data_IF_042856103885
#
_entry.id   IF_042856103885
#
_cell.length_a   1.000
_cell.length_b   1.000
_cell.length_c   1.000
_cell.angle_alpha   90.00
_cell.angle_beta   90.00
_cell.angle_gamma   90.00
#
_symmetry.space_group_name_H-M   'P 1'
#
loop_
_entity.id
_entity.type
_entity.pdbx_description
1 polymer ?
#
# COMPACT_ATOMS: atom_id res chain seq x y z
N UNK A 1 2.87 22.45 9.44
CA UNK A 1 3.83 21.42 9.84
C UNK A 1 4.93 21.66 9.31
N UNK A 2 6.10 21.19 10.47
CA UNK A 2 7.63 20.89 10.33
C UNK A 2 7.89 19.86 9.78
N UNK A 3 8.77 20.19 8.71
CA UNK A 3 9.46 18.74 7.76
C UNK A 3 10.30 17.93 9.01
N UNK A 4 10.62 18.61 9.74
CA UNK A 4 11.90 18.14 10.96
C UNK A 4 10.87 16.89 11.63
N UNK A 5 9.62 17.40 12.09
CA UNK A 5 8.43 16.63 12.73
C UNK A 5 7.77 15.17 12.36
N UNK A 6 7.92 15.60 10.86
CA UNK A 6 7.49 14.29 10.25
C UNK A 6 8.29 13.47 9.70
N UNK A 7 9.73 13.70 9.73
CA UNK A 7 10.89 12.93 9.44
C UNK A 7 10.54 11.83 10.93
N UNK A 8 10.85 12.46 11.95
CA UNK A 8 11.09 12.29 13.15
C UNK A 8 10.08 11.31 13.68
N UNK A 9 8.83 11.48 13.16
CA UNK A 9 7.90 10.50 13.63
C UNK A 9 8.19 8.96 13.09
N UNK A 10 8.58 9.08 12.04
CA UNK A 10 9.17 7.59 11.19
C UNK A 10 10.40 6.65 11.85
N UNK A 11 11.35 7.74 13.11
CA UNK A 11 12.21 7.13 13.52
C UNK A 11 11.95 5.93 14.32
N UNK A 12 12.58 4.70 14.41
CA UNK A 12 12.39 3.55 14.97
C UNK A 12 11.18 2.76 14.35
N UNK A 13 10.56 3.11 13.38
CA UNK A 13 9.46 2.72 13.15
C UNK A 13 9.30 1.74 12.10
N UNK A 14 8.43 0.46 12.29
CA UNK A 14 8.32 -0.71 11.32
C UNK A 14 7.13 -0.41 10.31
N UNK A 15 7.63 0.08 9.03
CA UNK A 15 6.67 0.47 8.11
C UNK A 15 6.10 -0.45 7.04
N UNK A 16 4.80 -1.22 7.23
CA UNK A 16 4.54 -1.45 5.78
C UNK A 16 3.76 -0.93 4.94
N UNK A 17 4.61 -0.91 3.66
CA UNK A 17 4.09 -0.02 2.67
C UNK A 17 3.38 -1.41 1.03
N UNK A 18 2.04 -0.50 1.10
CA UNK A 18 1.51 -1.49 -0.21
C UNK A 18 1.92 -0.78 -1.61
N UNK A 19 2.02 -1.13 -2.63
CA UNK A 19 1.82 -0.35 -3.49
C UNK A 19 3.68 -0.03 -4.17
N UNK A 20 4.38 -0.32 -3.73
CA UNK A 20 5.88 0.46 -3.77
C UNK A 20 6.77 0.55 -4.91
N UNK A 21 6.19 -0.82 -6.03
CA UNK A 21 6.39 -1.01 -7.20
C UNK A 21 5.50 0.32 -8.24
N UNK A 22 4.71 0.93 -7.71
CA UNK A 22 3.92 1.99 -8.16
C UNK A 22 4.93 3.37 -8.33
N UNK A 23 4.43 4.64 -9.00
CA UNK A 23 5.10 5.67 -9.02
C UNK A 23 5.00 6.38 -8.18
N UNK A 24 4.36 6.63 -7.05
CA UNK A 24 4.36 7.23 -5.70
C UNK A 24 4.88 6.58 -4.76
N UNK A 25 4.49 5.04 -4.69
CA UNK A 25 5.12 4.14 -4.03
C UNK A 25 6.90 4.09 -3.82
N UNK A 26 7.35 4.07 -4.76
CA UNK A 26 9.11 3.92 -4.48
C UNK A 26 9.43 5.01 -4.38
N UNK A 27 8.71 6.50 -4.73
CA UNK A 27 9.58 7.58 -4.29
C UNK A 27 9.53 8.04 -2.82
N UNK A 28 8.30 7.32 -1.79
CA UNK A 28 7.87 7.65 -0.44
C UNK A 28 8.65 6.27 0.15
N UNK A 29 9.43 5.32 -0.58
CA UNK A 29 10.54 4.29 -0.23
C UNK A 29 11.71 4.96 0.02
N UNK A 30 11.73 5.38 -1.06
CA UNK A 30 13.10 6.10 -1.26
C UNK A 30 13.22 7.47 -0.15
N UNK A 31 11.59 8.57 -0.52
CA UNK A 31 12.25 9.49 0.49
C UNK A 31 12.69 9.12 1.96
N UNK A 32 11.86 8.51 2.03
CA UNK A 32 11.96 7.82 4.02
C UNK A 32 13.23 7.57 4.48
N UNK A 33 13.38 6.95 3.59
CA UNK A 33 15.37 5.91 4.09
C UNK A 33 15.99 7.20 3.71
N UNK A 34 16.01 8.45 2.58
CA UNK A 34 16.95 9.26 2.47
C UNK A 34 16.82 10.60 3.70
N UNK A 35 15.46 10.95 4.38
CA UNK A 35 15.21 11.62 5.38
C UNK A 35 15.42 10.86 6.68
N UNK A 36 14.81 9.85 6.57
CA UNK A 36 14.62 9.27 7.94
C UNK A 36 15.84 8.20 8.26
N UNK A 37 17.15 8.15 7.82
CA UNK A 37 17.55 6.76 7.80
C UNK A 37 17.98 5.97 9.12
N UNK A 38 16.72 6.46 10.34
CA UNK A 38 16.58 5.69 11.64
C UNK A 38 15.23 4.60 11.85
N UNK A 39 15.08 5.05 10.43
CA UNK A 39 13.97 3.77 10.52
C UNK A 39 14.28 3.05 10.53
N UNK A 40 13.17 1.84 11.78
CA UNK A 40 13.46 0.15 11.65
C UNK A 40 13.54 -0.54 10.87
N UNK A 41 12.61 -0.06 9.90
CA UNK A 41 12.11 -1.48 8.80
C UNK A 41 11.23 -1.16 7.77
N UNK A 42 11.21 -1.24 6.63
CA UNK A 42 10.05 -1.10 5.37
C UNK A 42 9.80 -2.49 4.96
N UNK A 43 8.54 -2.76 5.33
CA UNK A 43 8.11 -4.28 4.63
C UNK A 43 7.61 -3.87 2.96
N UNK A 44 8.31 -4.43 2.23
CA UNK A 44 7.24 -3.85 0.68
C UNK A 44 6.95 -5.31 0.22
N UNK A 45 5.37 -5.16 0.44
CA UNK A 45 4.30 -6.02 -0.21
C UNK A 45 3.79 -5.70 -1.71
N UNK A 46 4.40 -6.62 -2.44
CA UNK A 46 4.39 -6.96 -3.64
C UNK A 46 3.69 -8.44 -4.23
N UNK A 47 2.97 -8.48 -5.66
CA UNK A 47 2.03 -9.50 -6.00
C UNK A 47 3.42 -10.43 -6.71
N UNK A 48 3.90 -11.40 -6.17
CA UNK A 48 4.60 -12.18 -6.83
C UNK A 48 4.16 -13.44 -6.29
N UNK A 49 4.48 -14.25 -7.43
CA UNK A 49 4.45 -16.22 -7.19
C UNK A 49 4.98 -16.69 -5.73
N UNK A 50 6.17 -16.52 -5.59
CA UNK A 50 7.08 -16.51 -4.36
C UNK A 50 8.21 -15.28 -3.87
N UNK A 51 8.51 -15.73 -2.90
CA UNK A 51 9.37 -14.48 -2.33
C UNK A 51 11.07 -14.64 -2.83
N UNK A 52 11.02 -15.06 -3.70
CA UNK A 52 12.27 -15.02 -4.65
C UNK A 52 11.75 -13.77 -5.84
N UNK A 53 10.80 -14.02 -6.25
CA UNK A 53 10.08 -13.62 -7.11
C UNK A 53 10.13 -11.96 -6.56
N UNK A 54 9.61 -11.62 -5.83
CA UNK A 54 9.03 -10.55 -4.82
C UNK A 54 10.17 -9.98 -4.54
N UNK A 55 11.40 -10.23 -3.99
CA UNK A 55 12.75 -9.71 -3.94
C UNK A 55 13.23 -9.41 -5.70
N UNK A 56 13.17 -10.28 -6.11
CA UNK A 56 13.50 -10.15 -7.66
C UNK A 56 12.92 -8.92 -8.54
N UNK A 57 11.63 -8.66 -7.80
CA UNK A 57 10.60 -7.55 -8.45
C UNK A 57 11.25 -6.51 -7.80
N UNK A 58 10.92 -6.47 -6.35
CA UNK A 58 11.43 -5.00 -5.62
C UNK A 58 12.51 -4.50 -6.07
N UNK A 59 13.87 -5.54 -6.00
CA UNK A 59 15.38 -5.27 -7.20
C UNK A 59 15.12 -4.33 -8.64
N UNK A 60 14.11 -4.98 -9.34
CA UNK A 60 14.19 -4.40 -10.49
C UNK A 60 13.41 -3.53 -10.68
N UNK A 61 12.17 -3.26 -10.06
CA UNK A 61 11.15 -2.21 -9.88
C UNK A 61 10.71 -1.27 -9.67
N UNK A 62 11.64 -0.66 -8.43
CA UNK A 62 11.98 -0.31 -7.00
C UNK A 62 13.61 0.01 -6.67
N UNK A 63 14.30 -0.81 -6.49
CA UNK A 63 15.36 -0.18 -6.10
C UNK A 63 16.46 -0.11 -7.58
N UNK A 64 16.07 -0.39 -8.51
CA UNK A 64 16.99 -0.54 -9.73
C UNK A 64 16.77 0.77 -10.29
N UNK A 65 15.73 1.44 -9.92
CA UNK A 65 15.18 2.61 -10.70
C UNK A 65 16.60 4.08 -10.51
N UNK A 66 16.58 5.08 -11.02
CA UNK A 66 17.51 6.15 -11.01
C UNK A 66 17.04 6.97 -9.85
N UNK A 67 15.95 6.78 -9.09
CA UNK A 67 15.26 7.37 -8.40
C UNK A 67 16.25 6.73 -6.91
N UNK A 68 16.47 5.99 -6.90
CA UNK A 68 18.15 5.61 -5.71
C UNK A 68 19.49 5.90 -6.02
N UNK A 69 19.61 6.76 -7.22
CA UNK A 69 21.17 7.49 -7.47
C UNK A 69 21.44 8.07 -6.35
N UNK A 70 20.38 9.01 -5.73
CA UNK A 70 20.80 10.10 -4.28
C UNK A 70 21.50 9.24 -3.27
N UNK A 71 20.82 8.24 -3.23
CA UNK A 71 21.01 7.17 -1.56
C UNK A 71 22.26 6.22 -2.08
N UNK A 72 22.78 6.02 -3.69
CA UNK A 72 23.44 5.31 -3.59
C UNK A 72 24.85 6.16 -3.79
N UNK A 73 24.64 7.31 -4.29
CA UNK A 73 25.62 8.17 -3.99
C UNK A 73 25.93 8.95 -2.74
N UNK A 74 24.97 9.09 -1.48
CA UNK A 74 25.31 9.42 -0.64
C UNK A 74 26.21 8.51 0.08
N UNK A 75 25.72 7.04 -0.01
CA UNK A 75 26.25 6.23 0.60
C UNK A 75 27.42 5.24 -0.13
N UNK A 76 27.49 5.39 -1.47
CA UNK A 76 28.45 4.56 -1.97
C UNK A 76 27.73 3.54 -2.43
N UNK A 77 28.22 2.06 -3.16
CA UNK A 77 27.38 1.46 -3.64
C UNK A 77 27.35 -0.08 -2.65
N UNK A 78 28.51 0.16 -1.82
CA UNK A 78 28.63 -0.92 -0.28
C UNK A 78 27.68 -0.57 0.75
N UNK A 79 27.94 1.10 0.87
CA UNK A 79 26.80 1.05 1.86
C UNK A 79 25.41 1.55 1.68
N UNK A 80 25.02 1.60 0.08
CA UNK A 80 23.80 1.47 -0.11
C UNK A 80 23.39 0.04 -0.17
N UNK A 81 23.95 -0.95 -0.66
CA UNK A 81 23.40 -2.06 -0.57
C UNK A 81 23.53 -2.55 1.28
N UNK A 82 24.15 -2.50 1.78
CA UNK A 82 24.05 -2.46 3.34
C UNK A 82 22.92 -2.29 3.77
N UNK A 83 22.39 -0.44 3.47
CA UNK A 83 21.05 0.14 3.92
C UNK A 83 19.95 -0.32 3.71
N UNK A 84 19.96 -0.87 2.39
CA UNK A 84 18.94 -1.94 1.83
C UNK A 84 18.86 -3.00 2.44
N UNK A 85 19.90 -3.93 2.83
CA UNK A 85 19.76 -5.40 3.54
C UNK A 85 18.87 -5.15 5.19
N UNK A 86 19.59 -3.99 5.59
CA UNK A 86 19.04 -3.59 6.85
C UNK A 86 17.72 -3.37 7.27
N UNK A 87 17.20 -2.28 5.94
CA UNK A 87 16.14 -1.94 5.84
C UNK A 87 14.41 -2.55 5.43
N UNK A 88 14.91 -2.94 4.19
CA UNK A 88 13.83 -3.30 3.60
C UNK A 88 13.96 -4.86 3.61
N UNK A 89 12.43 -5.37 3.62
CA UNK A 89 11.77 -6.84 3.95
C UNK A 89 11.00 -7.12 2.64
N UNK A 90 11.28 -7.46 1.60
CA UNK A 90 10.26 -7.70 0.53
C UNK A 90 9.04 -9.10 1.33
N UNK A 91 8.02 -8.35 0.92
CA UNK A 91 6.84 -9.83 0.89
C UNK A 91 6.39 -9.75 -0.49
N UNK A 92 6.18 -11.20 -0.48
CA UNK A 92 4.89 -11.77 -1.82
C UNK A 92 4.04 -11.65 -0.92
N UNK A 93 2.54 -10.95 -1.84
CA UNK A 93 1.68 -10.73 -1.17
C UNK A 93 0.36 -10.18 -2.06
N UNK A 94 -0.59 -10.21 -1.88
CA UNK A 94 -1.78 -9.43 -2.38
C UNK A 94 -3.09 -9.24 -2.00
N UNK A 95 -2.68 -7.49 -2.05
CA UNK A 95 -3.76 -6.71 -1.39
C UNK A 95 -5.20 -7.36 -1.62
N UNK A 96 -5.75 -7.53 -2.60
CA UNK A 96 -7.24 -8.08 -3.15
C UNK A 96 -7.28 -9.70 -2.05
N UNK A 97 -6.16 -10.24 -1.59
CA UNK A 97 -6.82 -11.61 -0.93
C UNK A 97 -6.78 -10.88 0.44
N UNK A 98 -7.63 -11.43 1.34
CA UNK A 98 -7.36 -11.50 2.91
C UNK A 98 -6.33 -11.66 3.80
N UNK A 99 -6.06 -10.72 4.55
CA UNK A 99 -4.48 -11.01 5.31
C UNK A 99 -3.92 -10.54 4.39
N UNK A 100 -3.89 -10.04 3.13
CA UNK A 100 -2.86 -9.36 2.00
C UNK A 100 -2.05 -11.31 1.97
N UNK A 101 -2.96 -12.31 1.50
CA UNK A 101 -2.23 -13.26 0.79
C UNK A 101 -1.36 -13.95 1.59
N UNK A 102 -1.28 -13.40 3.31
CA UNK A 102 0.05 -14.06 4.00
C UNK A 102 -0.39 -15.06 4.41
N UNK A 103 0.78 -16.27 4.98
CA UNK A 103 0.46 -17.44 6.10
C UNK A 103 0.29 -17.10 7.01
N UNK A 104 -0.25 -17.78 8.49
CA UNK A 104 -0.69 -17.22 9.57
C UNK A 104 0.69 -16.56 10.50
N UNK A 105 2.01 -17.71 10.19
CA UNK A 105 3.06 -16.92 11.18
C UNK A 105 3.10 -16.01 10.99
N UNK A 106 3.53 -15.78 9.73
CA UNK A 106 4.09 -14.25 8.86
C UNK A 106 3.17 -12.93 9.03
N UNK A 107 1.52 -13.45 9.28
CA UNK A 107 0.77 -12.20 9.73
C UNK A 107 1.13 -11.78 10.89
N UNK A 108 1.12 -13.04 11.93
CA UNK A 108 1.39 -12.85 13.17
C UNK A 108 2.17 -12.25 13.40
N UNK A 109 3.35 -11.89 13.05
CA UNK A 109 5.04 -11.86 13.19
C UNK A 109 5.10 -10.32 12.47
N UNK A 110 4.16 -10.21 11.09
CA UNK A 110 4.27 -8.87 11.28
C UNK A 110 3.11 -7.52 11.88
N UNK A 111 2.14 -8.51 12.14
CA UNK A 111 1.16 -7.58 12.94
C UNK A 111 1.75 -7.40 14.76
N UNK A 112 2.89 -8.43 14.94
CA UNK A 112 3.65 -7.67 16.30
C UNK A 112 4.52 -6.33 16.46
N UNK A 113 4.86 -6.30 15.26
CA UNK A 113 6.10 -4.91 14.97
C UNK A 113 5.60 -3.83 13.87
N UNK A 114 4.50 -4.20 13.48
CA UNK A 114 4.08 -2.76 11.95
C UNK A 114 3.36 -1.67 13.27
N UNK A 115 4.26 -0.54 12.64
CA UNK A 115 3.51 0.46 13.55
C UNK A 115 2.59 1.95 12.51
N UNK A 116 3.35 1.73 10.92
CA UNK A 116 2.62 2.07 10.22
C UNK A 116 2.38 1.10 9.12
N UNK A 117 1.00 1.81 8.41
CA UNK A 117 0.44 1.12 7.33
C UNK A 117 0.65 2.07 6.17
N UNK A 118 0.97 1.73 5.44
CA UNK A 118 0.89 2.68 4.08
C UNK A 118 0.21 1.91 3.04
N UNK A 119 -0.90 2.31 2.68
CA UNK A 119 -2.04 1.20 1.90
C UNK A 119 -1.79 2.54 0.72
N UNK A 120 -1.14 2.11 -0.25
CA UNK A 120 -1.02 2.64 -1.65
C UNK A 120 -1.54 1.43 -3.22
N UNK A 121 -1.51 0.56 -2.92
CA UNK A 121 -1.61 -0.15 -3.66
C UNK A 121 -2.93 -0.27 -4.35
N UNK A 122 -3.46 0.07 -5.34
CA UNK A 122 -4.52 0.46 -6.19
C UNK A 122 -4.24 -0.09 -7.66
N UNK A 123 -5.37 -0.69 -8.53
CA UNK A 123 -5.51 -0.74 -10.04
C UNK A 123 -5.68 0.80 -10.53
N UNK A 124 -5.21 1.81 -11.17
CA UNK A 124 -5.46 3.04 -11.88
C UNK A 124 -5.88 2.86 -12.73
N UNK A 125 -6.12 1.82 -13.68
CA UNK A 125 -7.05 1.81 -14.92
C UNK A 125 -8.11 1.94 -15.05
N UNK A 126 -8.64 2.85 -15.93
CA UNK A 126 -10.12 3.15 -15.93
C UNK A 126 -10.91 2.13 -16.95
N UNK A 127 -10.20 0.99 -17.42
CA UNK A 127 -10.42 -0.14 -18.25
C UNK A 127 -10.29 -1.42 -17.64
N UNK A 128 -10.07 -1.12 -16.50
CA UNK A 128 -9.85 -2.71 -15.98
C UNK A 128 -10.76 -3.50 -15.64
N UNK A 129 -10.65 -4.82 -15.74
CA UNK A 129 -11.74 -6.09 -15.14
C UNK A 129 -12.24 -5.45 -13.75
N UNK A 130 -13.61 -5.42 -13.86
CA UNK A 130 -14.06 -4.80 -12.86
C UNK A 130 -14.19 -5.82 -11.26
N UNK A 131 -13.83 -6.85 -11.91
CA UNK A 131 -13.82 -8.22 -10.44
C UNK A 131 -12.41 -7.74 -9.68
N UNK A 132 -11.21 -7.45 -10.45
CA UNK A 132 -9.61 -6.93 -10.35
C UNK A 132 -10.25 -5.72 -9.94
N UNK A 133 -11.11 -4.48 -10.36
CA UNK A 133 -10.81 -3.17 -9.75
C UNK A 133 -11.64 -3.73 -8.44
N UNK A 134 -12.73 -4.28 -8.02
CA UNK A 134 -13.31 -4.56 -6.67
C UNK A 134 -12.28 -4.98 -5.98
N UNK A 135 -11.62 -6.33 -5.97
CA UNK A 135 -10.61 -6.76 -5.24
C UNK A 135 -9.62 -6.00 -4.95
N UNK A 136 -9.09 -4.79 -5.82
CA UNK A 136 -7.44 -4.21 -4.89
C UNK A 136 -7.92 -3.10 -4.41
N UNK A 137 -9.11 -2.32 -5.02
CA UNK A 137 -9.70 -0.74 -4.99
C UNK A 137 -10.76 -0.93 -3.76
N UNK A 138 -11.40 -1.74 -3.97
CA UNK A 138 -12.65 -1.76 -2.81
C UNK A 138 -12.21 -3.06 -1.46
N UNK A 139 -11.84 -4.15 -2.07
CA UNK A 139 -11.51 -5.22 -0.73
C UNK A 139 -10.22 -5.05 -0.19
N UNK A 140 -8.94 -4.29 -1.10
CA UNK A 140 -7.48 -3.95 -0.56
C UNK A 140 -7.98 -2.90 0.40
N UNK A 141 -8.70 -1.82 0.15
CA UNK A 141 -8.90 -1.14 1.37
C UNK A 141 -9.10 -1.35 2.56
N UNK A 142 -10.53 -2.16 2.43
CA UNK A 142 -11.21 -3.30 3.39
C UNK A 142 -10.25 -3.73 4.46
N UNK A 143 -9.30 -4.62 3.75
CA UNK A 143 -8.14 -5.31 3.87
C UNK A 143 -7.40 -5.02 5.22
N UNK A 144 -6.67 -3.72 4.43
CA UNK A 144 -5.45 -3.12 4.88
C UNK A 144 -6.28 -2.18 6.41
N UNK A 145 -7.23 -1.89 6.13
CA UNK A 145 -7.96 -1.47 7.78
C UNK A 145 -8.58 -2.70 8.42
N UNK A 146 -8.70 -4.08 8.25
CA UNK A 146 -9.20 -5.35 8.96
C UNK A 146 -6.98 -5.71 9.50
N UNK A 147 -5.86 -5.37 8.58
CA UNK A 147 -5.21 -5.57 8.68
C UNK A 147 -4.40 -4.82 10.03
N UNK A 148 -4.54 -3.16 10.03
CA UNK A 148 -4.92 -2.62 10.66
C UNK A 148 -4.94 -2.77 12.35
N UNK A 149 -6.44 -3.34 11.82
CA UNK A 149 -7.31 -3.47 13.51
C UNK A 149 -6.14 -4.78 14.18
N UNK A 150 -5.32 -5.56 13.60
CA UNK A 150 -4.64 -6.65 14.04
C UNK A 150 -3.48 -6.11 14.79
N UNK A 151 -2.55 -5.39 14.15
CA UNK A 151 -1.58 -4.97 14.62
C UNK A 151 -1.54 -4.15 16.02
N UNK A 152 -0.64 -4.86 16.78
CA UNK A 152 -0.87 -4.08 18.00
C UNK A 152 0.13 -3.22 18.39
N UNK A 153 0.70 -2.71 17.56
CA UNK A 153 1.21 -1.11 18.16
C UNK A 153 1.24 -0.08 16.81
N UNK A 154 -0.08 -0.52 16.22
CA UNK A 154 -0.11 0.44 15.21
C UNK A 154 -0.60 2.02 15.74
N UNK A 155 0.34 3.04 14.90
CA UNK A 155 0.25 4.21 15.23
C UNK A 155 -0.25 4.88 14.26
N UNK A 156 -0.27 4.34 12.91
CA UNK A 156 -0.92 5.18 12.00
C UNK A 156 -1.43 4.23 10.54
N UNK A 157 -2.87 4.22 9.96
CA UNK A 157 -3.00 3.88 8.74
C UNK A 157 -3.27 4.78 8.32
N UNK A 158 -2.17 5.07 7.02
CA UNK A 158 -2.34 5.84 5.52
C UNK A 158 -2.81 5.49 4.60
N UNK A 159 -4.02 5.46 3.77
CA UNK A 159 -4.90 5.36 2.91
C UNK A 159 -4.52 6.30 1.74
N UNK A 160 -3.68 6.20 0.32
CA UNK A 160 -3.77 6.68 -0.60
C UNK A 160 -5.04 6.24 -1.62
N UNK A 161 -6.13 7.51 -1.83
CA UNK A 161 -6.79 7.54 -2.46
C UNK A 161 -6.97 8.56 -3.44
N UNK A 162 -8.24 8.88 -4.59
CA UNK A 162 -7.48 9.65 -5.29
C UNK A 162 -8.83 10.84 -5.21
N UNK A 163 -8.44 12.19 -6.08
CA UNK A 163 -9.34 13.29 -6.06
C UNK A 163 -10.69 13.15 -6.89
N UNK A 164 -10.54 12.06 -7.99
CA UNK A 164 -11.75 11.55 -8.73
C UNK A 164 -12.85 10.72 -7.63
N UNK A 165 -12.22 10.55 -6.49
CA UNK A 165 -13.88 10.31 -5.46
C UNK A 165 -14.69 11.70 -5.72
N UNK A 166 -14.44 13.03 -6.31
CA UNK A 166 -15.54 13.92 -6.73
C UNK A 166 -16.36 13.83 -7.57
N UNK A 167 -15.91 12.68 -8.58
CA UNK A 167 -16.58 12.56 -10.03
C UNK A 167 -16.77 13.42 -10.31
N UNK A 168 -18.00 14.14 -10.96
CA UNK A 168 -18.47 15.15 -11.79
C UNK A 168 -18.96 16.20 -11.02
N UNK A 169 -18.49 16.42 -9.46
CA UNK A 169 -18.68 17.46 -8.61
C UNK A 169 -17.93 18.66 -8.78
N UNK A 170 -18.53 19.90 -9.26
CA UNK A 170 -17.55 20.83 -9.64
C UNK A 170 -17.51 22.23 -7.99
N UNK A 171 -16.95 22.84 -8.39
CA UNK A 171 -16.27 24.04 -7.27
C UNK A 171 -15.75 23.51 -5.90
N UNK A 172 -16.43 24.17 -4.79
CA UNK A 172 -15.29 24.43 -3.77
C UNK A 172 -16.09 23.36 -2.85
N UNK A 173 -15.08 21.70 -2.95
CA UNK A 173 -15.23 20.23 -2.05
C UNK A 173 -14.21 20.48 -1.17
N UNK A 174 -15.36 20.94 -0.15
CA UNK A 174 -14.43 20.42 1.51
C UNK A 174 -14.16 19.02 1.70
N UNK A 175 -13.17 18.66 2.68
CA UNK A 175 -13.08 17.60 3.08
C UNK A 175 -13.89 17.41 3.92
N UNK A 176 -15.08 15.96 3.78
CA UNK A 176 -15.73 15.53 4.47
C UNK A 176 -15.86 14.11 4.54
N UNK A 177 -16.45 13.19 5.82
CA UNK A 177 -16.57 12.09 5.51
C UNK A 177 -17.91 11.83 4.82
N UNK A 178 -17.46 10.81 4.07
CA UNK A 178 -18.40 9.75 2.87
C UNK A 178 -19.13 9.23 3.87
N UNK A 179 -20.37 8.72 3.19
CA UNK A 179 -21.37 8.08 4.04
C UNK A 179 -21.36 6.50 2.99
N UNK A 180 -21.06 5.69 3.68
CA UNK A 180 -21.03 3.96 3.45
C UNK A 180 -22.58 3.73 2.51
N UNK A 181 -22.38 3.53 1.54
CA UNK A 181 -23.09 3.05 0.04
C UNK A 181 -23.65 4.23 -0.56
N UNK A 182 -23.22 5.43 -0.16
CA UNK A 182 -23.82 6.87 -0.69
C UNK A 182 -22.75 7.06 -1.93
N UNK A 183 -23.17 7.05 -2.81
CA UNK A 183 -22.70 7.41 -4.28
C UNK A 183 -23.15 8.87 -4.89
N UNK A 184 -22.57 9.49 -6.34
CA UNK A 184 -22.39 10.53 -7.00
C UNK A 184 -23.78 10.11 -7.84
N UNK A 185 -24.12 9.27 -8.22
CA UNK A 185 -25.54 8.70 -8.87
C UNK A 185 -26.42 8.70 -8.22
N UNK A 186 -27.64 10.24 -8.32
CA UNK A 186 -28.49 10.20 -7.18
C UNK A 186 -29.29 9.05 -7.61
N UNK A 187 -30.32 8.87 -6.27
CA UNK A 187 -31.24 7.37 -6.18
C UNK A 187 -30.52 6.66 -6.14
N UNK A 188 -29.26 6.27 -6.25
CA UNK A 188 -28.44 4.83 -5.99
C UNK A 188 -27.71 4.37 -5.04
N UNK A 189 -28.10 3.55 -4.25
CA UNK A 189 -27.51 2.94 -3.17
C UNK A 189 -26.33 2.13 -3.63
N UNK A 190 -24.83 1.87 -3.34
CA UNK A 190 -23.76 0.83 -3.21
C UNK A 190 -24.06 0.41 -2.47
N UNK A 191 -24.80 -1.21 -3.04
CA UNK A 191 -24.37 -2.38 -2.02
C UNK A 191 -22.97 -3.24 -2.48
N UNK A 192 -21.82 -3.17 -1.29
CA UNK A 192 -20.89 -3.47 -1.94
C UNK A 192 -20.96 -4.89 -1.59
N UNK A 193 -21.64 -5.68 -0.91
CA UNK A 193 -22.15 -7.30 -0.55
C UNK A 193 -22.55 -8.10 -1.75
N UNK A 194 -23.59 -7.21 -2.41
CA UNK A 194 -24.37 -7.50 -3.61
C UNK A 194 -23.28 -7.45 -4.76
N UNK A 195 -22.88 -6.36 -4.89
CA UNK A 195 -21.97 -6.54 -6.03
C UNK A 195 -20.75 -7.58 -6.17
N UNK A 196 -20.02 -8.01 -4.80
CA UNK A 196 -19.31 -9.17 -5.11
C UNK A 196 -19.88 -10.45 -5.26
N UNK A 197 -21.07 -10.57 -4.83
CA UNK A 197 -22.48 -11.58 -5.02
C UNK A 197 -22.15 -11.61 -6.83
N UNK A 198 -22.65 -10.29 -7.44
CA UNK A 198 -23.01 -10.43 -8.59
C UNK A 198 -21.60 -10.55 -9.29
N UNK A 199 -20.65 -10.52 -9.04
CA UNK A 199 -19.21 -10.78 -10.26
C UNK A 199 -19.16 -12.24 -9.76
N UNK A 200 -19.16 -12.94 -8.62
CA UNK A 200 -19.05 -14.20 -8.37
C UNK A 200 -19.90 -15.26 -9.36
N UNK A 201 -21.47 -14.50 -9.55
CA UNK A 201 -22.28 -15.22 -10.10
C UNK A 201 -22.03 -15.25 -11.59
N UNK A 202 -21.29 -14.51 -11.94
CA UNK A 202 -21.04 -13.87 -13.53
C UNK A 202 -19.86 -14.56 -14.07
N UNK A 203 -18.93 -14.94 -12.87
CA UNK A 203 -17.86 -15.51 -13.36
C UNK A 203 -17.82 -16.96 -13.48
N UNK A 204 -19.16 -17.60 -12.85
CA UNK A 204 -19.32 -19.04 -12.71
C UNK A 204 -20.03 -19.30 -14.21
N UNK A 205 -20.27 -18.52 -15.18
CA UNK A 205 -21.05 -18.70 -16.00
C UNK A 205 -20.18 -18.43 -17.53
N UNK A 206 -18.55 -18.28 -17.06
CA UNK A 206 -17.87 -18.10 -18.03
C UNK A 206 -16.89 -19.26 -18.32
#
# INVERSE_FOLDING_TARGET
MDAGAVAGFFRDKTILVTGSTGFIGKLLVEKILRVQPDVKKLYLLVRAPDAASAEQRIQTQVLGNDLFNTLREKHGLTGFLKLIDEKIVPLHGDVGVQNFGLDSSRLDALCEEVDVIINGAATTSFYERYDVGLASNVLGAKYGCELAKKCRNLKMLLHVSTAFVAGTREGLLPEKALQMGKTLRQGYHMDIEAELQLVEMVKAEL
#
